data_IF_663948764268
#
_entry.id   IF_663948764268
#
_cell.length_a   1.000
_cell.length_b   1.000
_cell.length_c   1.000
_cell.angle_alpha   90.00
_cell.angle_beta   90.00
_cell.angle_gamma   90.00
#
_symmetry.space_group_name_H-M   'P 1'
#
loop_
_entity.id
_entity.type
_entity.pdbx_description
1 polymer ?
#
# COMPACT_ATOMS: atom_id res chain seq x y z
N UNK A 1 -14.61 13.06 1.86
CA UNK A 1 -13.09 12.87 1.96
C UNK A 1 -12.51 12.23 1.23
N UNK A 2 -11.36 13.06 0.21
CA UNK A 2 -10.62 11.95 -0.14
C UNK A 2 -10.00 11.00 0.58
N UNK A 3 -9.42 9.81 0.02
CA UNK A 3 -8.65 8.75 0.08
C UNK A 3 -9.60 8.04 2.01
N UNK A 4 -10.86 7.57 1.82
CA UNK A 4 -12.18 6.83 2.57
C UNK A 4 -12.08 5.77 2.03
N UNK A 5 -11.86 4.17 3.15
CA UNK A 5 -12.24 3.07 2.93
C UNK A 5 -13.15 3.10 3.76
N UNK A 6 -14.56 2.05 3.13
CA UNK A 6 -15.92 1.77 4.18
C UNK A 6 -15.41 0.59 4.43
N UNK A 7 -15.15 -0.18 5.56
CA UNK A 7 -15.39 -1.64 6.12
C UNK A 7 -17.05 -1.68 6.20
N UNK A 8 -16.77 -2.67 5.28
CA UNK A 8 -18.45 -3.47 5.41
C UNK A 8 -18.08 -4.82 5.26
N UNK A 9 -18.60 -5.64 5.95
CA UNK A 9 -18.62 -7.13 5.99
C UNK A 9 -19.31 -7.71 4.75
N UNK A 10 -19.63 -7.02 4.10
CA UNK A 10 -20.71 -7.54 2.53
C UNK A 10 -20.40 -5.77 1.59
N UNK A 11 -18.48 -6.46 1.32
CA UNK A 11 -18.36 -5.24 -0.09
C UNK A 11 -19.53 -5.32 -0.93
N UNK A 12 -20.29 -4.54 -1.16
CA UNK A 12 -21.42 -4.32 -1.81
C UNK A 12 -20.67 -4.32 -3.80
N UNK A 13 -19.58 -4.34 -3.66
CA UNK A 13 -19.02 -3.51 -5.31
C UNK A 13 -17.71 -5.30 -5.50
N UNK A 14 -19.15 -6.87 -5.96
CA UNK A 14 -17.99 -7.55 -6.60
C UNK A 14 -19.27 -8.36 -7.59
N UNK A 15 -18.72 -7.52 -8.48
CA UNK A 15 -19.27 -8.11 -9.97
C UNK A 15 -17.98 -9.36 -10.35
N UNK A 16 -18.24 -10.03 -11.51
CA UNK A 16 -18.53 -11.44 -11.30
C UNK A 16 -16.85 -11.51 -11.65
N UNK A 17 -16.19 -10.58 -11.44
CA UNK A 17 -14.23 -10.28 -11.55
C UNK A 17 -13.92 -10.30 -10.64
N UNK A 18 -14.48 -9.53 -9.34
CA UNK A 18 -13.55 -9.88 -8.02
C UNK A 18 -14.52 -10.76 -6.47
N UNK A 19 -13.27 -11.18 -5.86
CA UNK A 19 -14.31 -12.32 -5.00
C UNK A 19 -14.21 -11.01 -3.66
N UNK A 20 -15.51 -11.29 -3.13
CA UNK A 20 -16.73 -10.19 -2.29
C UNK A 20 -15.58 -10.22 -1.20
N UNK A 21 -14.13 -10.15 -0.88
CA UNK A 21 -13.76 -10.51 0.22
C UNK A 21 -12.51 -9.29 -0.11
N UNK A 22 -12.17 -8.85 -0.33
CA UNK A 22 -11.18 -7.91 -0.90
C UNK A 22 -11.66 -6.75 -1.93
N UNK A 23 -11.66 -5.40 -1.21
CA UNK A 23 -11.99 -4.73 -1.85
C UNK A 23 -10.45 -3.95 -3.04
N UNK A 24 -11.16 -2.95 -4.35
CA UNK A 24 -9.79 -2.44 -5.08
C UNK A 24 -8.81 -1.83 -3.89
N UNK A 25 -7.73 -2.25 -4.34
CA UNK A 25 -6.80 -1.18 -3.38
C UNK A 25 -6.85 0.28 -3.72
N UNK A 26 -6.67 0.87 -2.29
CA UNK A 26 -6.98 2.16 -1.56
C UNK A 26 -5.28 2.27 -2.35
N UNK A 27 -5.26 3.74 -3.69
CA UNK A 27 -3.78 4.51 -4.14
C UNK A 27 -4.23 5.58 -3.37
N UNK A 28 -2.87 5.94 -2.63
CA UNK A 28 -2.74 7.69 -2.24
C UNK A 28 -1.53 7.57 -2.71
N UNK A 29 -0.93 9.19 -2.48
CA UNK A 29 0.37 9.71 -2.83
C UNK A 29 1.01 9.65 -1.23
N UNK A 30 2.57 9.45 -0.94
CA UNK A 30 3.42 9.55 0.39
C UNK A 30 2.94 10.86 0.56
N UNK A 31 2.83 11.05 1.99
CA UNK A 31 2.21 11.93 2.79
C UNK A 31 0.48 12.17 2.60
N UNK A 32 -0.13 11.42 2.12
CA UNK A 32 -1.65 10.84 2.45
C UNK A 32 -2.14 10.33 3.46
N UNK A 33 -3.60 10.97 3.86
CA UNK A 33 -3.77 10.34 4.91
C UNK A 33 -5.05 9.29 4.46
N UNK A 34 -5.08 7.68 4.92
CA UNK A 34 -6.39 7.50 4.43
C UNK A 34 -6.83 6.87 5.84
N UNK A 35 -8.67 7.04 5.67
CA UNK A 35 -9.27 7.45 6.98
C UNK A 35 -10.14 5.74 6.81
N UNK A 36 -10.26 4.90 7.61
CA UNK A 36 -11.25 3.81 7.92
C UNK A 36 -12.74 4.57 7.95
N UNK A 37 -13.52 3.83 7.99
CA UNK A 37 -15.22 4.06 8.68
C UNK A 37 -15.63 2.58 8.93
N UNK A 38 -15.35 2.25 10.11
CA UNK A 38 -17.03 1.08 10.34
C UNK A 38 -17.98 1.35 9.89
N UNK A 39 -18.35 1.28 8.41
CA UNK A 39 -19.98 1.27 7.87
C UNK A 39 -20.71 -0.06 8.12
N UNK A 40 -19.96 -1.21 8.76
CA UNK A 40 -20.74 -2.11 9.37
C UNK A 40 -21.74 -1.99 10.29
N UNK A 41 -22.30 -3.27 11.03
CA UNK A 41 -23.09 -3.13 12.15
C UNK A 41 -22.37 -4.11 12.97
N UNK A 42 -21.29 -4.37 12.76
CA UNK A 42 -20.31 -5.28 12.99
C UNK A 42 -19.13 -4.48 13.72
N UNK A 43 -18.11 -5.06 14.76
CA UNK A 43 -17.05 -4.30 15.37
C UNK A 43 -16.10 -4.41 14.54
N UNK A 44 -15.22 -4.15 14.08
CA UNK A 44 -14.35 -4.20 13.81
C UNK A 44 -12.86 -3.26 13.78
N UNK A 45 -11.56 -4.08 13.38
CA UNK A 45 -10.04 -3.24 13.66
C UNK A 45 -9.62 -2.86 12.09
N UNK A 46 -8.36 -2.46 11.93
CA UNK A 46 -7.68 -2.20 10.73
C UNK A 46 -6.34 -2.06 11.77
N UNK A 47 -5.78 -3.29 11.15
CA UNK A 47 -4.02 -3.36 11.87
C UNK A 47 -3.43 -4.12 10.41
N UNK A 48 -2.72 -3.34 10.10
CA UNK A 48 -1.20 -3.02 8.71
C UNK A 48 -0.81 -4.86 8.96
N UNK A 49 -0.59 -4.96 8.06
CA UNK A 49 -0.23 -6.87 7.52
C UNK A 49 0.81 -7.00 7.13
N UNK A 50 2.10 -7.48 7.73
CA UNK A 50 3.04 -7.87 6.52
C UNK A 50 2.83 -9.01 5.65
N UNK A 51 3.77 -9.79 4.80
CA UNK A 51 4.35 -10.87 4.42
C UNK A 51 4.14 -11.99 4.82
N UNK A 52 4.14 -12.31 6.12
CA UNK A 52 3.89 -13.46 7.18
C UNK A 52 3.49 -13.10 8.65
N UNK A 53 2.13 -12.27 8.94
CA UNK A 53 1.15 -12.76 10.07
C UNK A 53 1.47 -11.48 11.13
N UNK A 54 1.78 -10.23 10.80
CA UNK A 54 1.65 -9.30 12.38
C UNK A 54 1.21 -7.95 11.96
N UNK A 55 1.16 -7.13 13.35
CA UNK A 55 0.78 -5.67 12.80
C UNK A 55 1.79 -4.92 12.40
N UNK A 56 1.73 -4.43 11.51
CA UNK A 56 2.88 -3.29 10.53
C UNK A 56 2.09 -2.11 10.66
N UNK A 57 3.05 -1.36 11.63
CA UNK A 57 3.10 0.28 11.33
C UNK A 57 1.95 0.89 11.82
N UNK A 58 0.39 0.47 11.87
CA UNK A 58 -0.30 0.97 12.07
C UNK A 58 -1.30 0.13 12.55
N UNK A 59 -2.60 0.48 13.67
CA UNK A 59 -3.30 -0.38 14.48
C UNK A 59 -4.01 0.34 14.94
N UNK A 60 -5.82 0.12 14.54
CA UNK A 60 -7.11 1.04 15.25
C UNK A 60 -7.29 -0.07 16.80
N UNK A 61 -7.85 0.92 17.47
CA UNK A 61 -8.18 0.47 18.47
C UNK A 61 -9.88 -0.23 18.14
N UNK A 62 -10.71 -1.30 18.91
CA UNK A 62 -12.03 -1.90 18.10
C UNK A 62 -12.71 -0.68 17.77
N UNK A 63 -13.18 -0.76 16.78
CA UNK A 63 -13.93 0.52 15.80
C UNK A 63 -15.96 -0.25 16.39
N UNK A 64 -16.54 0.52 16.84
CA UNK A 64 -17.71 0.74 16.89
C UNK A 64 -18.24 0.58 15.33
N UNK A 65 -19.76 0.30 15.27
CA UNK A 65 -20.44 0.67 13.93
C UNK A 65 -20.67 2.32 14.22
N UNK A 66 -19.54 2.80 12.96
CA UNK A 66 -19.81 4.40 12.59
C UNK A 66 -18.44 5.44 13.11
N UNK A 67 -17.63 4.20 14.17
CA UNK A 67 -16.52 4.59 14.08
C UNK A 67 -15.18 4.90 13.53
N UNK A 68 -14.37 5.92 13.29
CA UNK A 68 -13.47 5.59 12.03
C UNK A 68 -11.95 5.84 12.50
N UNK A 69 -11.15 5.49 12.20
CA UNK A 69 -9.58 5.56 12.13
C UNK A 69 -9.21 5.94 11.16
N UNK A 70 -7.43 6.20 11.14
CA UNK A 70 -6.66 7.24 10.49
C UNK A 70 -5.01 7.37 10.18
N UNK A 71 -4.83 6.90 9.47
CA UNK A 71 -3.54 6.91 9.47
C UNK A 71 -2.28 7.25 8.26
N UNK A 72 -1.58 8.18 8.35
CA UNK A 72 -1.00 9.26 7.20
C UNK A 72 0.47 7.93 6.53
N UNK A 73 0.21 7.92 5.30
CA UNK A 73 1.25 7.22 4.83
C UNK A 73 2.81 7.64 4.05
N UNK A 74 3.83 7.45 4.83
CA UNK A 74 4.69 8.40 4.29
C UNK A 74 5.86 7.46 3.72
N UNK A 75 5.59 6.02 3.92
CA UNK A 75 6.45 4.98 3.15
C UNK A 75 5.88 4.94 1.89
N UNK A 76 6.39 4.95 0.66
CA UNK A 76 5.72 4.39 -0.64
C UNK A 76 6.08 2.77 -0.70
N UNK A 77 4.94 2.39 -1.60
CA UNK A 77 5.03 0.72 -2.22
C UNK A 77 3.93 0.39 -1.50
N UNK A 78 3.14 -0.70 -1.04
CA UNK A 78 2.24 -1.84 -0.37
C UNK A 78 2.04 -2.09 0.76
N UNK A 79 0.69 -1.46 1.24
CA UNK A 79 0.66 -1.73 2.69
C UNK A 79 -0.93 -2.50 3.04
N UNK A 80 -0.27 -3.87 3.15
CA UNK A 80 -1.86 -4.70 3.55
C UNK A 80 -2.02 -4.24 4.21
N UNK A 81 -3.65 -4.53 5.05
CA UNK A 81 -3.80 -4.48 6.44
C UNK A 81 -5.16 -5.94 6.43
N UNK A 82 -5.86 -6.01 7.41
CA UNK A 82 -6.62 -7.34 7.84
C UNK A 82 -7.58 -6.60 9.57
N UNK A 83 -8.25 -7.12 9.52
CA UNK A 83 -8.90 -6.65 10.74
C UNK A 83 -8.74 -8.52 11.92
N UNK A 84 -8.30 -8.08 12.99
CA UNK A 84 -7.53 -9.01 14.13
C UNK A 84 -9.03 -10.17 14.55
N UNK A 85 -9.92 -9.61 14.57
CA UNK A 85 -11.13 -10.60 14.64
C UNK A 85 -11.89 -11.03 13.98
N UNK A 86 -11.55 -10.78 12.50
CA UNK A 86 -12.55 -11.23 11.27
C UNK A 86 -11.14 -11.16 10.38
N UNK A 87 -10.48 -11.82 9.91
CA UNK A 87 -9.19 -11.70 9.01
C UNK A 87 -9.72 -12.39 7.55
N UNK A 88 -10.74 -12.36 7.42
CA UNK A 88 -11.18 -12.41 5.43
C UNK A 88 -11.77 -10.97 5.65
N UNK A 89 -12.09 -9.45 6.53
CA UNK A 89 -12.20 -8.21 6.02
C UNK A 89 -10.50 -7.81 5.99
N UNK A 90 -9.85 -8.02 4.85
CA UNK A 90 -8.75 -7.41 4.01
C UNK A 90 -8.64 -6.75 2.98
N UNK A 91 -7.16 -5.52 3.00
CA UNK A 91 -7.42 -4.55 1.72
C UNK A 91 -6.04 -4.12 1.89
N UNK A 92 -5.73 -3.39 0.45
CA UNK A 92 -4.43 -3.05 0.86
C UNK A 92 -4.36 -1.66 0.48
N UNK A 93 -3.61 -0.61 0.94
CA UNK A 93 -3.19 0.50 0.36
C UNK A 93 -2.05 0.74 -0.35
N UNK A 94 -2.00 1.09 -1.66
CA UNK A 94 -0.95 1.11 -2.44
C UNK A 94 -0.50 2.83 -2.38
N UNK A 95 1.01 3.09 -1.43
CA UNK A 95 1.37 4.72 -1.68
C UNK A 95 2.11 4.93 -2.74
N UNK A 96 1.64 5.61 -3.77
CA UNK A 96 2.79 6.08 -4.65
C UNK A 96 3.99 6.76 -4.52
N UNK A 97 5.03 7.05 -4.55
CA UNK A 97 6.26 8.24 -4.15
C UNK A 97 5.63 8.88 -4.68
N UNK A 98 5.82 10.26 -3.63
CA UNK A 98 5.89 11.47 -3.85
C UNK A 98 6.84 12.14 -4.70
N UNK A 99 6.27 12.15 -6.40
CA UNK A 99 7.18 13.04 -6.94
C UNK A 99 8.18 13.78 -6.61
N UNK A 100 9.91 13.76 -6.72
CA UNK A 100 10.22 14.61 -7.19
C UNK A 100 10.43 15.06 -8.32
N UNK A 101 10.29 16.39 -9.01
CA UNK A 101 10.44 16.57 -10.35
C UNK A 101 11.88 15.73 -10.89
N UNK A 102 11.91 15.28 -11.82
CA UNK A 102 12.72 14.31 -12.55
C UNK A 102 13.88 15.83 -12.54
N UNK A 103 14.85 16.00 -11.59
CA UNK A 103 16.29 16.18 -11.84
C UNK A 103 17.42 15.44 -11.70
N UNK A 104 18.26 15.28 -12.10
CA UNK A 104 19.55 14.87 -11.75
C UNK A 104 19.24 13.09 -11.84
N UNK A 105 18.66 12.80 -13.34
CA UNK A 105 18.90 11.20 -13.52
C UNK A 105 19.91 11.43 -15.02
N UNK A 106 20.84 12.63 -15.35
CA UNK A 106 21.67 12.03 -16.78
C UNK A 106 23.17 13.01 -15.71
N UNK A 107 24.26 11.83 -15.80
CA UNK A 107 25.40 11.91 -16.05
C UNK A 107 26.17 10.51 -15.17
N UNK A 108 25.99 9.42 -16.38
CA UNK A 108 27.39 8.66 -16.53
C UNK A 108 27.70 8.10 -17.98
N UNK A 109 29.11 8.83 -18.21
CA UNK A 109 29.16 8.76 -19.89
C UNK A 109 29.36 6.76 -19.74
N UNK A 110 28.83 6.04 -20.65
CA UNK A 110 29.11 5.11 -20.91
C UNK A 110 30.55 4.95 -21.64
N UNK A 111 32.10 4.79 -21.39
CA UNK A 111 32.78 5.06 -22.30
C UNK A 111 32.72 3.43 -22.64
N UNK A 112 32.97 3.32 -23.95
CA UNK A 112 33.07 2.14 -25.04
C UNK A 112 34.58 1.92 -24.84
N UNK A 113 34.64 0.63 -24.78
CA UNK A 113 35.50 -0.21 -24.69
C UNK A 113 36.85 -0.26 -25.78
N UNK A 114 38.12 -0.32 -25.43
CA UNK A 114 39.32 -0.56 -27.02
C UNK A 114 39.39 -2.08 -26.17
N UNK A 115 40.47 -3.25 -27.61
CA UNK A 115 40.57 -4.15 -27.18
C UNK A 115 42.19 -4.46 -27.16
N UNK A 116 42.11 -5.51 -26.74
CA UNK A 116 43.71 -6.72 -27.35
C UNK A 116 44.68 -5.81 -27.30
N UNK A 117 45.94 -6.29 -26.47
CA UNK A 117 47.65 -6.36 -26.54
C UNK A 117 47.79 -7.62 -27.99
N UNK A 118 48.48 -7.48 -28.47
CA UNK A 118 49.57 -8.28 -29.56
C UNK A 118 50.73 -7.52 -29.52
N UNK A 119 51.34 -8.59 -30.28
CA UNK A 119 53.01 -8.61 -29.46
C UNK A 119 54.28 -7.91 -29.70
N UNK A 120 55.36 -8.43 -29.22
CA UNK A 120 56.84 -8.38 -29.29
C UNK A 120 58.02 -6.98 -29.75
N UNK A 121 58.64 -7.31 -28.57
CA UNK A 121 59.79 -6.57 -28.73
C UNK A 121 61.62 -7.18 -28.44
N UNK A 122 62.08 -7.58 -29.71
CA UNK A 122 63.45 -7.41 -29.56
C UNK A 122 63.99 -8.82 -29.30
#
# INVERSE_FOLDING_TARGET
>A
MPNRVDIVSHSRSCGPESPCQRPDPMRVTQGDTVSWLNADSAVHTVAGTGDADGPRGFYSSLMAPGDSFSHAFHEAGEHAYSCTIHPWVAGTVVVEPRGRPAVAAEAAPKVREAPASDPEAA
#
